data_IF_311608494123
#
_entry.id   IF_311608494123
#
_cell.length_a   1.000
_cell.length_b   1.000
_cell.length_c   1.000
_cell.angle_alpha   90.00
_cell.angle_beta   90.00
_cell.angle_gamma   90.00
#
_symmetry.space_group_name_H-M   'P 1'
#
loop_
_entity.id
_entity.type
_entity.pdbx_description
1 polymer ?
#
# COMPACT_ATOMS: atom_id res chain seq x y z
N UNK A 1 -7.00 -34.15 16.73
CA UNK A 1 -6.94 -33.34 17.50
C UNK A 1 -6.24 -31.98 16.94
N UNK A 2 -5.45 -31.61 16.01
CA UNK A 2 -4.78 -30.24 15.67
C UNK A 2 -5.63 -29.27 15.24
N UNK A 3 -7.01 -30.02 14.21
CA UNK A 3 -7.97 -28.65 13.67
C UNK A 3 -8.40 -27.84 14.72
N UNK A 4 -8.95 -28.25 16.13
CA UNK A 4 -9.12 -27.86 16.68
C UNK A 4 -8.80 -26.31 17.81
N UNK A 5 -7.75 -26.53 17.98
CA UNK A 5 -6.26 -25.76 18.60
C UNK A 5 -5.87 -24.48 17.87
N UNK A 6 -6.03 -24.56 16.24
CA UNK A 6 -5.73 -24.28 15.54
C UNK A 6 -6.85 -23.02 15.14
N UNK A 7 -8.30 -23.42 14.91
CA UNK A 7 -8.87 -22.81 14.96
C UNK A 7 -9.32 -21.68 16.14
N UNK A 8 -9.24 -22.22 17.23
CA UNK A 8 -8.93 -21.43 18.74
C UNK A 8 -7.60 -20.53 18.63
N UNK A 9 -6.99 -20.83 17.52
CA UNK A 9 -5.60 -19.52 17.92
C UNK A 9 -6.29 -18.84 16.93
N UNK A 10 -6.81 -18.62 15.48
CA UNK A 10 -7.30 -17.57 14.20
C UNK A 10 -8.79 -16.99 15.41
N UNK A 11 -9.43 -17.81 15.74
CA UNK A 11 -10.66 -16.88 16.82
C UNK A 11 -9.98 -16.02 17.79
N UNK A 12 -8.94 -15.87 18.27
CA UNK A 12 -8.59 -15.52 19.17
C UNK A 12 -7.65 -14.22 18.48
N UNK A 13 -7.47 -14.02 17.69
CA UNK A 13 -6.74 -12.40 16.81
C UNK A 13 -7.58 -11.88 15.94
N UNK A 14 -9.09 -12.06 15.70
CA UNK A 14 -9.73 -10.99 15.78
C UNK A 14 -10.65 -10.82 16.94
N UNK A 15 -10.10 -9.83 17.76
CA UNK A 15 -10.62 -9.51 19.32
C UNK A 15 -11.81 -8.53 18.37
N UNK A 16 -13.17 -8.32 19.58
CA UNK A 16 -13.99 -7.09 19.21
C UNK A 16 -13.41 -5.47 18.98
N UNK A 17 -13.33 -5.18 17.88
CA UNK A 17 -12.66 -3.65 17.39
C UNK A 17 -12.95 -2.63 18.53
N UNK A 18 -13.67 -2.58 19.60
CA UNK A 18 -13.87 -2.40 20.63
C UNK A 18 -13.10 -2.34 21.59
N UNK A 19 -12.46 -3.51 21.93
CA UNK A 19 -11.34 -4.10 22.66
C UNK A 19 -10.01 -3.74 21.45
N UNK A 20 -9.49 -3.15 20.39
CA UNK A 20 -8.18 -3.17 20.25
C UNK A 20 -7.77 -1.92 20.17
N UNK A 21 -7.31 -1.34 21.06
CA UNK A 21 -7.04 -0.29 21.22
C UNK A 21 -5.93 0.55 20.14
N UNK A 22 -5.03 -0.31 19.93
CA UNK A 22 -3.66 -0.20 18.51
C UNK A 22 -4.58 0.63 17.59
N UNK A 23 -5.70 -0.46 16.85
CA UNK A 23 -6.64 -0.37 15.48
C UNK A 23 -7.50 1.19 15.24
N UNK A 24 -8.36 1.35 16.77
CA UNK A 24 -8.55 1.82 17.21
C UNK A 24 -7.65 3.20 17.35
N UNK A 25 -6.87 3.63 17.31
CA UNK A 25 -5.60 4.87 17.43
C UNK A 25 -5.03 4.82 15.91
N UNK A 26 -5.09 3.80 15.37
CA UNK A 26 -3.97 4.14 13.44
C UNK A 26 -5.50 4.36 12.87
N UNK A 27 -6.88 4.24 13.35
CA UNK A 27 -8.18 4.46 12.53
C UNK A 27 -7.88 6.08 12.48
N UNK A 28 -7.87 6.52 13.59
CA UNK A 28 -8.33 7.68 14.15
C UNK A 28 -7.42 8.96 13.93
N UNK A 29 -6.00 8.35 14.28
CA UNK A 29 -4.84 8.94 13.65
C UNK A 29 -4.98 8.94 11.86
N UNK A 30 -5.22 7.91 10.70
CA UNK A 30 -5.52 7.78 9.73
C UNK A 30 -6.70 8.86 8.92
N UNK A 31 -7.68 9.38 10.04
CA UNK A 31 -8.83 9.97 9.93
C UNK A 31 -8.60 11.17 10.36
N UNK A 32 -7.89 11.78 11.05
CA UNK A 32 -7.60 13.16 11.38
C UNK A 32 -6.44 13.53 10.13
N UNK A 33 -5.62 12.59 9.41
CA UNK A 33 -4.91 12.94 8.99
C UNK A 33 -5.33 13.18 7.28
N UNK A 34 -6.79 12.34 6.59
CA UNK A 34 -7.61 12.19 5.81
C UNK A 34 -8.30 13.57 5.84
N UNK A 35 -8.51 13.84 6.97
CA UNK A 35 -9.64 15.22 7.21
C UNK A 35 -8.73 16.49 6.94
N UNK A 36 -7.49 16.26 7.49
CA UNK A 36 -6.52 17.62 6.88
C UNK A 36 -6.07 17.75 6.08
N UNK A 37 -6.08 16.49 4.91
CA UNK A 37 -5.49 16.83 3.42
C UNK A 37 -7.09 16.83 2.94
N UNK A 38 -8.13 16.68 3.55
CA UNK A 38 -9.34 17.05 2.78
C UNK A 38 -9.47 19.04 2.19
N UNK A 39 -8.65 19.35 3.14
CA UNK A 39 -8.70 21.09 3.11
C UNK A 39 -8.24 21.34 2.20
N UNK A 40 -8.69 22.03 1.26
CA UNK A 40 -8.08 22.84 0.33
C UNK A 40 -6.85 21.69 -0.53
N UNK A 41 -7.42 20.38 -1.37
CA UNK A 41 -6.37 19.40 -2.03
C UNK A 41 -6.10 20.68 -3.19
N UNK A 42 -5.20 20.30 -3.88
CA UNK A 42 -4.88 20.69 -5.15
C UNK A 42 -6.23 21.06 -6.30
N UNK A 43 -6.51 20.15 -6.67
CA UNK A 43 -7.86 19.40 -7.25
C UNK A 43 -8.88 18.82 -6.48
N UNK A 44 -9.85 19.24 -6.48
CA UNK A 44 -11.18 18.58 -5.94
C UNK A 44 -11.63 17.34 -6.82
N UNK A 45 -11.64 18.19 -7.69
CA UNK A 45 -12.19 16.38 -8.71
C UNK A 45 -11.13 15.26 -8.58
N UNK A 46 -9.78 15.80 -8.26
CA UNK A 46 -8.70 14.64 -8.54
C UNK A 46 -8.67 13.89 -7.26
N UNK A 47 -8.75 14.95 -6.54
CA UNK A 47 -8.92 14.39 -4.60
C UNK A 47 -10.07 13.24 -4.89
N UNK A 48 -11.37 13.56 -5.24
CA UNK A 48 -12.22 12.47 -4.96
C UNK A 48 -11.89 11.38 -6.06
N UNK A 49 -11.49 11.38 -7.09
CA UNK A 49 -11.17 10.52 -8.15
C UNK A 49 -10.19 9.86 -7.33
N UNK A 50 -8.79 10.00 -7.23
CA UNK A 50 -7.92 9.40 -6.44
C UNK A 50 -8.18 8.22 -4.49
N UNK A 51 -9.40 9.11 -4.04
CA UNK A 51 -9.60 8.82 -2.86
C UNK A 51 -10.70 7.25 -3.16
N UNK A 52 -11.02 7.15 -4.13
CA UNK A 52 -12.33 6.29 -4.33
C UNK A 52 -11.58 4.77 -4.09
N UNK A 53 -10.04 4.64 -4.50
CA UNK A 53 -9.23 2.89 -3.86
C UNK A 53 -9.32 3.06 -2.69
N UNK A 54 -8.59 3.95 -2.31
CA UNK A 54 -9.16 4.33 -0.85
C UNK A 54 -10.16 3.86 0.02
N UNK A 55 -11.47 4.72 -0.65
CA UNK A 55 -12.50 4.22 0.33
C UNK A 55 -12.99 2.64 -0.07
N UNK A 56 -12.68 2.40 -1.55
CA UNK A 56 -12.87 0.86 -1.64
C UNK A 56 -11.97 -0.04 -0.89
N UNK A 57 -10.85 0.52 -0.64
CA UNK A 57 -10.08 -0.19 0.68
C UNK A 57 -10.49 -0.56 1.76
N UNK A 58 -10.93 0.28 2.37
CA UNK A 58 -11.27 0.63 3.81
C UNK A 58 -12.67 -0.01 3.77
N UNK A 59 -13.62 -0.03 3.06
CA UNK A 59 -14.92 -0.97 3.09
C UNK A 59 -14.67 -2.08 3.14
N UNK A 60 -13.44 -2.48 2.23
CA UNK A 60 -13.09 -4.06 2.02
C UNK A 60 -12.67 -4.51 3.26
N UNK A 61 -11.90 -3.69 4.12
CA UNK A 61 -11.00 -4.12 5.30
C UNK A 61 -12.15 -4.47 6.31
N UNK A 62 -13.33 -2.81 6.76
CA UNK A 62 -14.28 -2.99 7.17
C UNK A 62 -14.78 -4.25 7.41
N UNK A 63 -15.33 -4.77 5.78
CA UNK A 63 -15.97 -5.88 5.44
C UNK A 63 -15.65 -7.05 6.25
N UNK A 64 -14.42 -7.10 6.20
CA UNK A 64 -13.38 -8.09 6.08
C UNK A 64 -13.16 -8.67 7.55
N UNK A 65 -13.08 -7.56 8.16
CA UNK A 65 -12.41 -7.53 9.48
C UNK A 65 -12.32 -8.75 10.25
N UNK A 66 -13.94 -9.34 10.43
CA UNK A 66 -14.35 -10.43 11.53
C UNK A 66 -13.52 -11.76 10.92
N UNK A 67 -13.93 -12.32 9.46
CA UNK A 67 -13.71 -12.90 8.74
C UNK A 67 -12.08 -13.07 8.40
N UNK A 68 -11.28 -12.12 7.96
CA UNK A 68 -10.20 -12.42 7.81
C UNK A 68 -9.04 -10.91 8.68
N UNK A 69 -9.07 -10.84 10.01
CA UNK A 69 -8.17 -10.25 10.32
C UNK A 69 -6.72 -10.49 10.47
N UNK A 70 -6.66 -8.94 10.20
CA UNK A 70 -4.86 -9.06 9.79
C UNK A 70 -4.24 -8.12 11.32
N UNK A 71 -2.98 -8.52 11.65
CA UNK A 71 -2.27 -7.81 12.69
C UNK A 71 -2.26 -6.21 12.96
N UNK A 72 -2.08 -6.23 13.87
CA UNK A 72 -1.58 -4.52 13.87
C UNK A 72 -1.09 -3.89 13.20
N UNK A 73 0.22 -4.88 12.92
CA UNK A 73 0.98 -4.06 12.12
C UNK A 73 0.58 -4.15 10.87
N UNK A 74 -0.26 -4.68 10.18
CA UNK A 74 -0.56 -5.31 9.17
C UNK A 74 -1.59 -3.52 8.83
N UNK A 75 -2.42 -3.43 9.58
CA UNK A 75 -3.01 -2.46 9.61
C UNK A 75 -2.13 -1.47 9.67
N UNK A 76 -1.48 -0.85 10.45
CA UNK A 76 -0.51 0.27 10.40
C UNK A 76 0.19 0.30 9.28
N UNK A 77 0.61 -0.85 8.44
CA UNK A 77 1.49 -0.73 7.17
C UNK A 77 0.77 -0.30 6.10
N UNK A 78 -0.66 -0.67 6.20
CA UNK A 78 -1.75 -0.41 5.46
C UNK A 78 -2.08 1.01 5.72
N UNK A 79 -2.44 1.45 6.61
CA UNK A 79 -2.53 3.21 7.19
C UNK A 79 -1.52 4.09 6.85
N UNK A 80 -0.19 3.51 6.98
CA UNK A 80 1.18 4.48 6.18
C UNK A 80 0.96 4.60 5.01
N UNK A 81 0.71 3.51 4.18
CA UNK A 81 0.71 3.52 2.90
C UNK A 81 -0.80 4.53 2.49
N UNK A 82 -1.92 4.10 2.97
CA UNK A 82 -2.86 5.02 2.80
C UNK A 82 -2.85 6.69 2.82
N UNK A 83 -1.47 7.14 3.81
CA UNK A 83 -1.16 8.32 4.31
C UNK A 83 -0.62 9.08 3.05
N UNK A 84 0.48 7.76 2.20
CA UNK A 84 1.35 8.70 1.39
C UNK A 84 0.27 8.87 0.17
N UNK A 85 -0.35 7.48 -0.43
CA UNK A 85 -1.43 8.28 -1.05
C UNK A 85 -2.30 9.31 -0.92
N UNK A 86 -2.92 9.81 0.21
CA UNK A 86 -3.26 10.67 0.75
C UNK A 86 -2.79 11.94 0.50
N UNK A 87 -1.36 11.97 0.75
CA UNK A 87 -0.39 13.26 0.28
C UNK A 87 -0.39 13.42 -1.39
N UNK A 88 -0.41 12.62 -2.17
CA UNK A 88 -0.16 12.49 -3.38
C UNK A 88 -1.28 13.31 -4.29
N UNK A 89 -2.67 12.59 -3.31
CA UNK A 89 -4.05 13.27 -4.19
C UNK A 89 -4.21 14.97 -3.58
N UNK A 90 -3.86 15.04 -2.21
CA UNK A 90 -3.56 16.62 -1.95
C UNK A 90 -2.64 17.34 -2.40
N UNK A 91 -1.55 16.87 -2.66
CA UNK A 91 -0.86 17.94 -3.86
C UNK A 91 -0.79 17.94 -4.76
N UNK A 92 -1.85 16.93 -5.81
CA UNK A 92 -1.51 16.84 -6.72
C UNK A 92 -0.09 15.64 -6.89
N UNK A 93 -0.15 14.89 -7.39
CA UNK A 93 1.25 13.75 -7.71
C UNK A 93 2.18 14.34 -8.30
N UNK A 94 2.09 15.60 -9.16
CA UNK A 94 2.90 15.93 -9.65
C UNK A 94 3.59 17.46 -9.05
N UNK A 95 3.29 17.64 -8.01
CA UNK A 95 3.81 19.23 -7.07
C UNK A 95 3.89 18.76 -6.01
N UNK A 96 4.23 17.86 -5.14
CA UNK A 96 4.21 17.34 -4.20
C UNK A 96 5.18 17.96 -3.05
N UNK A 97 5.74 18.50 -1.87
CA UNK A 97 6.72 19.29 -0.97
C UNK A 97 7.94 18.28 -1.35
N UNK A 98 7.57 17.08 -1.48
CA UNK A 98 9.03 16.22 -1.74
C UNK A 98 9.38 15.94 -2.68
N UNK A 99 8.94 16.38 -3.91
CA UNK A 99 9.51 16.58 -5.10
C UNK A 99 10.16 17.78 -5.11
N UNK A 100 9.84 18.91 -4.52
CA UNK A 100 10.52 20.18 -4.32
C UNK A 100 11.89 20.18 -3.75
N UNK A 101 12.06 19.11 -2.54
CA UNK A 101 13.37 19.22 -1.80
C UNK A 101 14.18 18.18 -2.80
N UNK A 102 13.60 16.94 -3.11
CA UNK A 102 14.10 16.33 -4.86
C UNK A 102 14.85 17.25 -5.84
N UNK A 103 14.21 17.69 -6.12
CA UNK A 103 15.10 19.14 -7.24
C UNK A 103 15.88 19.74 -6.68
N UNK A 104 15.79 20.06 -5.52
CA UNK A 104 16.77 21.01 -4.44
C UNK A 104 17.88 20.32 -4.15
N UNK A 105 17.83 19.11 -3.85
CA UNK A 105 18.49 17.72 -2.96
C UNK A 105 19.20 17.28 -3.73
N UNK A 106 18.88 16.76 -5.07
CA UNK A 106 19.52 16.31 -6.10
C UNK A 106 19.85 16.90 -7.55
N UNK A 107 18.76 17.38 -7.92
CA UNK A 107 19.13 17.97 -9.12
C UNK A 107 18.02 16.98 -10.13
N UNK A 108 16.76 16.36 -9.56
CA UNK A 108 16.34 15.47 -10.60
C UNK A 108 15.32 16.41 -11.33
N UNK A 109 15.68 16.18 -12.48
CA UNK A 109 14.30 16.79 -13.54
C UNK A 109 12.93 16.76 -13.80
N UNK A 110 12.23 15.49 -12.79
CA UNK A 110 11.40 15.50 -12.38
C UNK A 110 10.46 15.09 -11.82
N UNK A 111 9.28 15.02 -11.04
CA UNK A 111 8.64 14.57 -10.19
C UNK A 111 8.84 13.04 -9.95
N UNK A 112 8.91 12.76 -8.39
CA UNK A 112 9.38 11.00 -8.54
C UNK A 112 8.24 11.01 -7.18
N UNK A 113 7.45 11.83 -6.55
CA UNK A 113 6.58 11.09 -5.59
C UNK A 113 5.56 10.03 -5.61
N UNK A 114 5.13 9.39 -7.03
CA UNK A 114 4.52 8.72 -7.49
C UNK A 114 5.38 7.74 -7.65
N UNK A 115 6.44 7.35 -7.98
CA UNK A 115 7.91 6.64 -7.76
C UNK A 115 7.75 5.92 -6.54
N UNK A 116 7.96 7.03 -5.48
CA UNK A 116 8.46 6.46 -3.85
C UNK A 116 6.75 5.81 -3.63
N UNK A 117 5.60 6.26 -4.09
CA UNK A 117 4.35 5.81 -3.17
C UNK A 117 4.33 4.12 -3.93
N UNK A 118 4.65 4.08 -5.57
CA UNK A 118 5.03 2.95 -5.92
C UNK A 118 5.93 1.73 -4.91
N UNK A 119 6.97 2.39 -5.17
CA UNK A 119 7.97 1.69 -3.99
C UNK A 119 7.08 1.16 -2.53
N UNK A 120 6.94 2.42 -2.23
CA UNK A 120 6.34 2.28 -0.78
C UNK A 120 4.58 1.08 -0.47
N UNK A 121 4.39 0.90 -1.88
CA UNK A 121 3.22 0.00 -2.05
C UNK A 121 3.92 -1.51 -1.89
N UNK A 122 4.96 -1.75 -2.67
CA UNK A 122 5.44 -2.78 -2.53
C UNK A 122 6.32 -2.97 -1.42
N UNK A 123 6.73 -1.84 -0.76
CA UNK A 123 7.61 -2.10 0.85
C UNK A 123 6.30 -2.59 2.17
N UNK A 124 5.34 -2.03 1.66
CA UNK A 124 4.21 -1.78 2.69
C UNK A 124 3.37 -2.65 2.96
N UNK A 125 2.94 -2.84 1.61
CA UNK A 125 1.87 -4.12 1.17
C UNK A 125 2.08 -5.66 1.19
N UNK A 126 3.13 -5.82 1.17
CA UNK A 126 3.86 -7.16 1.14
C UNK A 126 3.49 -7.90 2.21
N UNK A 127 3.78 -7.19 3.65
CA UNK A 127 3.31 -7.63 4.81
C UNK A 127 2.19 -8.26 4.96
N UNK A 128 1.29 -7.31 4.90
CA UNK A 128 -0.54 -7.95 4.75
C UNK A 128 -0.87 -8.78 3.65
N UNK A 129 -0.52 -8.75 2.64
CA UNK A 129 -0.58 -9.48 1.79
C UNK A 129 0.06 -11.34 2.11
N UNK A 130 1.20 -11.04 2.53
CA UNK A 130 1.74 -12.17 2.62
C UNK A 130 1.53 -13.10 4.33
N UNK A 131 0.77 -12.41 5.24
CA UNK A 131 0.13 -12.24 6.21
C UNK A 131 -1.24 -13.58 6.05
N UNK A 132 -2.27 -12.40 5.36
CA UNK A 132 -3.21 -13.21 4.67
C UNK A 132 -3.34 -14.10 3.68
N UNK A 133 -2.46 -14.40 2.90
CA UNK A 133 -1.83 -15.78 2.44
C UNK A 133 -1.72 -17.07 3.36
N UNK A 134 -0.70 -16.43 4.52
CA UNK A 134 -0.19 -17.37 5.48
C UNK A 134 -1.28 -18.07 6.08
N UNK A 135 -1.58 -17.21 7.08
CA UNK A 135 -3.17 -17.40 8.04
C UNK A 135 -4.35 -17.96 7.61
N UNK A 136 -5.02 -17.48 6.40
CA UNK A 136 -6.04 -17.47 5.99
C UNK A 136 -6.13 -18.39 4.80
N UNK A 137 -4.97 -18.44 3.76
CA UNK A 137 -5.11 -18.98 2.51
C UNK A 137 -4.44 -20.73 2.65
N UNK A 138 -3.53 -20.05 3.79
CA UNK A 138 -2.38 -21.49 4.54
C UNK A 138 -1.47 -21.75 4.10
N UNK A 139 -1.10 -20.87 2.91
CA UNK A 139 0.36 -21.13 2.26
C UNK A 139 1.69 -21.33 3.14
N UNK A 140 2.36 -22.38 2.24
CA UNK A 140 3.89 -22.58 3.28
C UNK A 140 4.78 -21.81 3.61
N UNK A 141 5.36 -21.29 4.07
CA UNK A 141 6.06 -20.17 4.35
C UNK A 141 6.59 -19.36 3.17
N UNK A 142 7.81 -20.45 1.93
CA UNK A 142 8.30 -19.93 1.46
C UNK A 142 7.27 -19.86 0.15
N UNK A 143 6.09 -20.31 0.01
CA UNK A 143 4.90 -20.04 -0.88
C UNK A 143 4.55 -18.53 -0.85
N UNK A 144 3.80 -18.75 0.38
CA UNK A 144 3.46 -17.26 0.84
C UNK A 144 4.18 -16.08 0.65
N UNK A 145 5.64 -16.41 0.73
CA UNK A 145 6.17 -14.90 -0.10
C UNK A 145 6.67 -14.61 -1.43
N UNK A 146 6.18 -15.96 -2.54
CA UNK A 146 6.52 -15.27 -3.77
C UNK A 146 5.20 -15.39 -4.17
N UNK A 147 4.23 -15.97 -3.14
CA UNK A 147 2.93 -15.27 -4.09
C UNK A 147 2.57 -14.11 -3.60
N UNK A 148 3.00 -13.64 -2.69
CA UNK A 148 2.45 -12.29 -2.03
C UNK A 148 3.23 -11.09 -2.92
N UNK A 149 4.99 -11.53 -3.09
CA UNK A 149 5.62 -10.62 -3.97
C UNK A 149 5.26 -10.50 -5.62
N UNK A 150 4.64 -11.48 -6.58
CA UNK A 150 3.97 -11.93 -7.34
C UNK A 150 2.33 -11.11 -7.48
N UNK A 151 1.73 -11.15 -6.32
CA UNK A 151 0.26 -10.15 -6.45
C UNK A 151 0.71 -8.68 -6.61
N UNK A 152 1.92 -8.38 -5.45
CA UNK A 152 1.70 -6.79 -5.77
C UNK A 152 2.36 -6.43 -6.63
N UNK A 153 2.99 -7.36 -7.70
CA UNK A 153 3.57 -6.76 -8.87
C UNK A 153 2.31 -6.65 -9.87
N UNK A 154 1.51 -8.12 -9.63
CA UNK A 154 0.20 -8.33 -11.01
C UNK A 154 -1.09 -7.13 -10.09
N UNK A 155 -0.83 -6.91 -8.73
CA UNK A 155 -2.04 -5.53 -8.68
C UNK A 155 -1.40 -4.26 -8.62
N UNK A 156 -0.28 -4.10 -8.73
CA UNK A 156 0.68 -2.65 -9.14
C UNK A 156 0.11 -2.23 -10.87
N UNK A 157 0.31 -3.29 -11.53
CA UNK A 157 -0.03 -3.73 -13.11
C UNK A 157 -1.38 -3.56 -13.04
N UNK A 158 -2.30 -4.15 -12.51
CA UNK A 158 -3.50 -3.64 -12.43
C UNK A 158 -4.28 -2.59 -12.19
N UNK A 159 -3.06 -1.47 -11.51
CA UNK A 159 -3.74 -0.26 -10.91
C UNK A 159 -3.29 0.48 -12.12
N UNK A 160 -2.44 0.26 -12.75
CA UNK A 160 -1.30 1.00 -14.37
C UNK A 160 -2.69 0.99 -15.36
N UNK A 161 -3.15 -0.35 -15.38
CA UNK A 161 -4.31 -0.74 -16.24
C UNK A 161 -5.31 0.69 -15.95
N UNK A 162 -6.18 0.25 -14.60
CA UNK A 162 -7.23 1.27 -14.33
C UNK A 162 -6.75 2.67 -14.63
N UNK A 163 -5.04 3.14 -14.46
CA UNK A 163 -5.28 4.90 -14.29
C UNK A 163 -5.48 4.89 -16.04
N UNK A 164 -4.78 4.02 -17.01
CA UNK A 164 -4.48 4.19 -18.34
C UNK A 164 -6.05 4.06 -18.66
N UNK A 165 -7.34 3.14 -18.50
CA UNK A 165 -8.44 3.28 -18.56
C UNK A 165 -9.18 4.58 -18.27
N UNK A 166 -8.76 5.13 -17.15
CA UNK A 166 -9.52 6.87 -16.58
C UNK A 166 -8.72 7.51 -17.22
N UNK A 167 -7.79 7.60 -17.29
CA UNK A 167 -7.04 8.73 -18.27
C UNK A 167 -7.98 8.79 -19.58
N UNK A 168 -8.19 7.42 -20.55
CA UNK A 168 -9.03 7.46 -21.72
C UNK A 168 -10.30 7.91 -21.46
N UNK A 169 -11.09 7.81 -20.95
CA UNK A 169 -12.36 8.22 -20.22
C UNK A 169 -12.67 9.28 -20.16
N UNK A 170 -11.79 10.27 -18.79
CA UNK A 170 -11.95 11.33 -17.91
C UNK A 170 -11.24 12.16 -18.91
N UNK A 171 -9.94 11.74 -19.28
CA UNK A 171 -9.41 12.88 -19.93
C UNK A 171 -8.36 13.05 -21.33
N UNK A 172 -9.62 12.61 -22.40
CA UNK A 172 -8.82 12.32 -23.67
C UNK A 172 -7.75 12.73 -24.20
N UNK A 173 -7.78 14.24 -23.99
CA UNK A 173 -6.99 15.12 -24.66
C UNK A 173 -5.89 15.58 -23.77
N UNK A 174 -5.81 15.47 -22.37
CA UNK A 174 -4.80 15.34 -21.54
C UNK A 174 -4.37 14.36 -20.47
N UNK A 175 -4.79 13.00 -20.76
CA UNK A 175 -4.13 11.94 -20.46
C UNK A 175 -2.97 11.63 -20.11
N UNK A 176 -1.91 11.98 -20.65
CA UNK A 176 -0.29 12.16 -20.59
C UNK A 176 0.13 12.81 -19.23
N UNK A 177 -0.87 14.29 -19.09
CA UNK A 177 -0.73 15.23 -17.83
C UNK A 177 -1.43 14.33 -16.46
N UNK A 178 -2.23 13.45 -16.71
CA UNK A 178 -2.85 12.87 -15.61
C UNK A 178 -2.29 11.80 -15.24
N UNK A 179 -1.54 10.86 -16.35
CA UNK A 179 -1.10 9.64 -15.68
C UNK A 179 0.82 10.10 -15.59
N UNK A 180 1.29 11.24 -15.22
CA UNK A 180 2.54 11.84 -14.23
C UNK A 180 3.36 11.76 -15.44
N UNK A 181 3.38 10.91 -16.80
CA UNK A 181 4.99 10.28 -17.35
C UNK A 181 5.95 11.45 -17.64
N UNK A 182 4.94 12.33 -17.83
CA UNK A 182 6.23 13.59 -17.61
C UNK A 182 7.44 13.29 -18.73
N UNK A 183 7.22 13.06 -20.01
CA UNK A 183 7.86 12.30 -21.22
C UNK A 183 8.54 11.23 -21.26
N UNK A 184 8.51 10.13 -20.23
CA UNK A 184 9.42 8.96 -19.76
C UNK A 184 8.31 8.13 -20.22
N UNK A 185 8.68 7.64 -21.72
CA UNK A 185 7.60 6.49 -22.15
C UNK A 185 7.19 5.09 -21.76
N UNK A 186 8.95 5.06 -20.46
CA UNK A 186 8.81 3.72 -19.41
C UNK A 186 7.71 4.08 -18.03
N UNK A 187 7.31 4.91 -17.55
CA UNK A 187 7.09 5.42 -16.97
C UNK A 187 5.96 4.03 -15.60
N UNK A 188 5.17 3.95 -16.63
CA UNK A 188 4.24 2.65 -15.71
C UNK A 188 5.37 1.60 -15.66
N UNK A 189 6.05 1.31 -16.47
CA UNK A 189 7.00 0.12 -16.27
C UNK A 189 8.12 0.03 -15.10
N UNK A 190 8.37 1.17 -14.96
CA UNK A 190 9.20 2.18 -13.71
C UNK A 190 8.31 1.75 -12.13
N UNK A 191 7.12 2.23 -12.46
CA UNK A 191 6.20 2.08 -11.22
C UNK A 191 5.82 1.01 -10.48
N UNK A 192 5.45 -0.16 -11.87
CA UNK A 192 5.52 -1.62 -11.29
C UNK A 192 6.56 -2.36 -10.84
N UNK A 193 8.00 -1.65 -11.42
CA UNK A 193 9.32 -2.68 -10.89
C UNK A 193 9.74 -2.42 -9.44
N UNK A 194 9.30 -0.57 -9.16
CA UNK A 194 9.70 0.04 -7.88
C UNK A 194 8.90 -0.59 -7.01
N UNK A 195 7.72 -1.05 -7.08
CA UNK A 195 6.27 -1.91 -6.66
C UNK A 195 7.21 -3.47 -6.30
N UNK A 196 7.76 -3.47 -7.55
CA UNK A 196 8.71 -5.35 -7.07
C UNK A 196 9.54 -4.52 -6.14
N UNK A 197 10.38 -3.98 -6.50
CA UNK A 197 11.68 -3.78 -5.43
C UNK A 197 11.18 -3.91 -3.68
N UNK A 198 10.48 -2.67 -3.82
CA UNK A 198 9.63 -2.82 -2.45
C UNK A 198 9.57 -3.89 -1.75
N UNK A 199 8.51 -4.83 -2.15
CA UNK A 199 8.17 -6.04 -1.95
C UNK A 199 9.21 -7.34 -1.63
N UNK A 200 9.96 -7.27 -3.05
CA UNK A 200 11.83 -7.97 -2.86
C UNK A 200 12.45 -7.55 -0.95
N UNK A 201 12.90 -6.47 -0.91
CA UNK A 201 13.57 -5.81 0.18
C UNK A 201 12.58 -6.05 1.63
N UNK A 202 11.53 -5.92 1.55
CA UNK A 202 11.36 -6.37 2.50
C UNK A 202 11.16 -7.75 3.15
N UNK A 203 10.46 -8.43 2.11
CA UNK A 203 10.86 -10.15 2.40
C UNK A 203 12.49 -10.21 2.07
N UNK A 204 12.91 -9.86 2.22
CA UNK A 204 14.67 -10.41 1.86
C UNK A 204 14.98 -9.95 3.65
N UNK A 205 14.47 -8.61 3.88
CA UNK A 205 15.21 -8.29 5.32
C UNK A 205 14.44 -8.86 6.42
N UNK A 206 13.00 -9.42 6.21
CA UNK A 206 12.24 -10.24 7.31
C UNK A 206 12.97 -11.49 7.22
N UNK A 207 13.48 -12.28 6.03
CA UNK A 207 14.32 -13.42 6.19
C UNK A 207 15.44 -13.58 7.16
N UNK A 208 16.02 -12.07 6.41
CA UNK A 208 17.39 -11.91 7.31
C UNK A 208 17.17 -11.88 8.90
N UNK A 209 16.19 -11.27 9.68
CA UNK A 209 15.90 -10.91 10.98
C UNK A 209 15.50 -12.59 11.23
N UNK A 210 14.84 -12.99 10.89
CA UNK A 210 14.48 -14.64 11.35
C UNK A 210 15.81 -15.81 11.35
N UNK A 211 16.16 -15.22 9.88
CA UNK A 211 17.84 -16.09 10.65
C UNK A 211 18.37 -15.59 11.48
N UNK A 212 18.67 -14.51 11.59
CA UNK A 212 19.86 -13.98 12.84
C UNK A 212 19.00 -14.10 13.92
N UNK A 213 17.80 -14.21 14.44
CA UNK A 213 16.81 -14.60 15.68
C UNK A 213 16.66 -16.32 15.67
N UNK A 214 16.96 -17.01 14.75
CA UNK A 214 17.05 -18.82 14.57
C UNK A 214 19.10 -19.12 15.47
N UNK A 215 19.92 -18.05 14.59
CA UNK A 215 21.33 -18.37 15.15
C UNK A 215 21.42 -17.86 16.75
N UNK A 216 20.59 -16.51 17.25
CA UNK A 216 20.73 -16.40 18.29
C UNK A 216 19.79 -16.90 19.49
N UNK A 217 19.31 -17.85 19.36
CA UNK A 217 18.66 -18.82 20.08
C UNK A 217 19.32 -20.42 20.35
N UNK A 218 20.50 -20.69 20.02
CA UNK A 218 21.05 -21.22 19.49
C UNK A 218 22.30 -21.26 20.54
#
# INVERSE_FOLDING_TARGET
MGITKMQAKTANMAGRFSKNRPLQLICIGYGCLWMGMAVAPYSRFDWLLENLLIFAAIAALAATYRTFPLSTVSYGMISLFLALHTMGAHYSYNTTPVDQWLHVAFGFGRDNYDRIVHFSYGLLIVVPIREWLSVHVRLGAKTSVWFAVTLILATGAFYELIEMWVAQIVAPEIGTLFLGTQGDVWDTQHDMELALYGALITMTVRACILTARRASSQ
#
